data_IF_381945083756
#
_entry.id   IF_381945083756
#
_cell.length_a   1.000
_cell.length_b   1.000
_cell.length_c   1.000
_cell.angle_alpha   90.00
_cell.angle_beta   90.00
_cell.angle_gamma   90.00
#
_symmetry.space_group_name_H-M   'P 1'
#
loop_
_entity.id
_entity.type
_entity.pdbx_description
1 polymer ?
#
# COMPACT_ATOMS: atom_id res chain seq x y z
N UNK A 1 41.09 -13.30 36.39
CA UNK A 1 40.42 -13.08 35.13
C UNK A 1 40.04 -14.53 34.27
N UNK A 2 38.69 -14.93 34.16
CA UNK A 2 38.43 -16.43 33.65
C UNK A 2 38.52 -17.13 32.27
N UNK A 3 39.07 -17.77 32.22
CA UNK A 3 39.51 -18.14 30.63
C UNK A 3 38.34 -18.91 29.95
N UNK A 4 37.93 -18.12 28.72
CA UNK A 4 36.54 -18.55 27.86
C UNK A 4 37.20 -19.84 27.47
N UNK A 5 35.99 -20.73 27.06
CA UNK A 5 36.44 -22.08 26.55
C UNK A 5 35.46 -22.34 25.40
N UNK A 6 35.86 -22.23 23.94
CA UNK A 6 35.00 -21.92 23.00
C UNK A 6 34.84 -23.91 22.26
N UNK A 7 33.16 -24.39 22.54
CA UNK A 7 32.79 -25.43 21.93
C UNK A 7 33.56 -25.72 20.29
N UNK A 8 34.07 -26.70 20.23
CA UNK A 8 34.40 -26.50 18.33
C UNK A 8 33.01 -27.13 16.97
N UNK A 9 32.15 -27.75 18.54
CA UNK A 9 31.03 -27.91 17.63
C UNK A 9 29.84 -27.23 17.81
N UNK A 10 30.03 -26.15 18.61
CA UNK A 10 28.71 -25.03 19.25
C UNK A 10 28.98 -24.14 17.44
N UNK A 11 30.77 -23.24 17.80
CA UNK A 11 30.87 -22.63 16.73
C UNK A 11 30.66 -23.16 14.90
N UNK A 12 31.04 -24.53 14.88
CA UNK A 12 30.18 -25.21 13.25
C UNK A 12 28.84 -25.27 13.40
N UNK A 13 27.70 -25.39 14.49
CA UNK A 13 26.91 -24.67 14.12
C UNK A 13 26.36 -23.80 13.83
N UNK A 14 26.87 -22.74 14.35
CA UNK A 14 26.99 -21.13 14.05
C UNK A 14 27.44 -21.07 12.77
N UNK A 15 28.44 -21.54 12.40
CA UNK A 15 28.86 -20.94 11.21
C UNK A 15 28.08 -22.04 9.84
N UNK A 16 27.36 -23.18 9.91
CA UNK A 16 26.36 -23.64 9.33
C UNK A 16 24.91 -22.66 9.52
N UNK A 17 24.68 -22.41 10.80
CA UNK A 17 23.49 -21.49 10.57
C UNK A 17 23.91 -19.90 9.74
N UNK A 18 24.70 -19.67 10.12
CA UNK A 18 25.22 -17.97 9.25
C UNK A 18 25.05 -18.57 7.73
N UNK A 19 26.22 -19.43 7.03
CA UNK A 19 25.75 -19.97 5.79
C UNK A 19 24.43 -19.77 5.44
N UNK A 20 23.25 -20.64 5.94
CA UNK A 20 22.13 -21.02 5.79
C UNK A 20 21.24 -19.45 5.64
N UNK A 21 21.75 -18.82 6.77
CA UNK A 21 21.00 -17.08 6.55
C UNK A 21 21.89 -15.99 5.28
N UNK A 22 22.88 -16.54 4.87
CA UNK A 22 23.50 -15.79 3.73
C UNK A 22 22.42 -16.15 2.60
N UNK A 23 22.64 -17.99 2.69
CA UNK A 23 21.63 -18.72 1.29
C UNK A 23 20.34 -17.69 0.81
N UNK A 24 19.57 -17.38 2.15
CA UNK A 24 18.17 -16.82 2.48
C UNK A 24 17.89 -15.31 2.07
N UNK A 25 19.18 -14.61 2.92
CA UNK A 25 19.67 -13.52 2.08
C UNK A 25 19.85 -13.21 0.68
N UNK A 26 20.81 -14.35 -0.03
CA UNK A 26 21.05 -13.81 -1.26
C UNK A 26 19.74 -14.36 -2.39
N UNK A 27 19.32 -15.44 -1.70
CA UNK A 27 17.70 -15.96 -2.47
C UNK A 27 16.45 -14.78 -2.49
N UNK A 28 16.62 -14.08 -0.82
CA UNK A 28 16.03 -13.11 -1.25
C UNK A 28 16.17 -11.89 -2.06
N UNK A 29 17.52 -11.40 -2.14
CA UNK A 29 17.66 -10.23 -2.71
C UNK A 29 17.63 -10.31 -4.49
N UNK A 30 17.61 -11.77 -4.50
CA UNK A 30 17.12 -11.85 -6.26
C UNK A 30 15.97 -11.83 -6.12
N UNK A 31 15.09 -12.40 -4.97
CA UNK A 31 13.32 -11.77 -5.48
C UNK A 31 13.13 -10.39 -5.53
N UNK A 32 13.43 -9.98 -5.16
CA UNK A 32 13.76 -8.25 -4.90
C UNK A 32 14.13 -7.41 -5.79
N UNK A 33 15.15 -7.68 -6.74
CA UNK A 33 15.73 -7.21 -7.27
C UNK A 33 15.18 -7.72 -8.95
N UNK A 34 13.92 -8.64 -8.84
CA UNK A 34 13.19 -9.11 -10.07
C UNK A 34 12.28 -8.14 -9.49
N UNK A 35 11.91 -7.89 -8.89
CA UNK A 35 10.18 -6.44 -8.50
C UNK A 35 10.80 -5.77 -7.92
N UNK A 36 11.53 -5.11 -9.45
CA UNK A 36 11.92 -3.30 -9.12
C UNK A 36 11.31 -2.38 -10.47
N UNK A 37 10.05 -2.79 -10.88
CA UNK A 37 8.91 -1.78 -11.23
C UNK A 37 7.99 -1.24 -10.20
N UNK A 38 7.97 0.37 -10.78
CA UNK A 38 7.52 1.35 -9.94
C UNK A 38 6.27 1.94 -10.86
N UNK A 39 5.01 1.83 -10.69
CA UNK A 39 4.06 3.04 -10.77
C UNK A 39 3.92 4.05 -10.39
N UNK A 40 4.20 5.21 -11.42
CA UNK A 40 3.71 6.26 -10.79
C UNK A 40 2.85 7.13 -10.69
N UNK A 41 1.82 6.95 -10.06
CA UNK A 41 0.41 7.49 -10.18
C UNK A 41 0.02 9.09 -9.56
N UNK A 42 -0.78 9.07 -10.50
CA UNK A 42 -1.70 10.79 -9.58
C UNK A 42 -3.23 10.77 -9.39
N UNK A 43 -3.93 10.93 -8.42
CA UNK A 43 -5.31 11.55 -8.55
C UNK A 43 -5.63 11.98 -9.92
N UNK A 44 -6.48 11.27 -10.97
CA UNK A 44 -6.93 12.10 -12.11
C UNK A 44 -7.09 13.60 -12.11
N UNK A 45 -8.31 13.91 -11.18
CA UNK A 45 -8.95 14.81 -10.39
C UNK A 45 -7.53 15.94 -9.99
N UNK A 46 -6.49 15.20 -9.53
CA UNK A 46 -5.12 16.56 -9.04
C UNK A 46 -4.68 17.41 -10.61
N UNK A 47 -4.67 16.30 -11.28
CA UNK A 47 -4.49 16.74 -12.93
C UNK A 47 -5.29 17.91 -13.70
N UNK A 48 -6.77 17.29 -13.44
CA UNK A 48 -7.45 18.25 -14.11
C UNK A 48 -7.49 19.93 -13.03
N UNK A 49 -7.79 19.09 -11.77
CA UNK A 49 -7.35 20.83 -11.22
C UNK A 49 -6.11 21.41 -11.31
N UNK A 50 -4.72 20.95 -11.43
CA UNK A 50 -3.91 21.47 -12.05
C UNK A 50 -4.41 22.32 -13.20
N UNK A 51 -4.95 21.40 -14.31
CA UNK A 51 -5.23 22.32 -15.68
C UNK A 51 -6.35 23.75 -15.21
N UNK A 52 -7.17 23.10 -14.70
CA UNK A 52 -7.87 24.86 -14.75
C UNK A 52 -6.81 25.45 -13.78
N UNK A 53 -5.98 25.34 -13.03
CA UNK A 53 -5.50 26.78 -11.94
C UNK A 53 -4.77 27.39 -13.09
N UNK A 54 -3.97 26.41 -14.30
CA UNK A 54 -3.03 27.09 -15.17
C UNK A 54 -3.63 27.85 -16.38
N UNK A 55 -5.22 27.57 -15.80
CA UNK A 55 -5.99 27.77 -18.06
C UNK A 55 -5.79 27.25 -18.80
N UNK A 56 -5.03 25.77 -18.51
CA UNK A 56 -5.04 24.90 -19.97
C UNK A 56 -5.53 23.78 -19.99
N UNK A 57 -6.14 23.16 -21.61
CA UNK A 57 -6.76 22.17 -21.69
C UNK A 57 -5.88 21.14 -21.04
N UNK A 58 -6.89 20.22 -20.16
CA UNK A 58 -6.88 18.65 -19.33
C UNK A 58 -6.06 17.88 -20.58
N UNK A 59 -6.49 17.91 -21.74
CA UNK A 59 -5.15 16.64 -22.55
C UNK A 59 -4.05 17.50 -22.57
N UNK A 60 -3.79 18.40 -22.66
CA UNK A 60 -2.47 19.12 -22.39
C UNK A 60 -1.25 18.46 -21.16
N UNK A 61 -1.96 19.28 -20.30
CA UNK A 61 -1.75 18.68 -19.24
C UNK A 61 -1.29 17.37 -18.45
N UNK A 62 -2.44 16.63 -19.22
CA UNK A 62 -2.20 15.22 -19.57
C UNK A 62 -1.38 14.63 -20.21
N UNK A 63 -0.95 15.02 -21.05
CA UNK A 63 0.46 14.71 -22.33
C UNK A 63 1.22 15.18 -21.42
N UNK A 64 1.41 16.09 -21.15
CA UNK A 64 2.74 16.57 -20.19
C UNK A 64 3.17 16.11 -19.21
N UNK A 65 2.29 15.09 -18.06
CA UNK A 65 2.52 14.63 -16.99
C UNK A 65 2.63 12.88 -17.15
N UNK A 66 2.20 12.43 -18.41
CA UNK A 66 2.76 11.34 -19.18
C UNK A 66 3.79 11.17 -19.34
N UNK A 67 4.72 12.40 -20.39
CA UNK A 67 5.46 12.62 -20.56
C UNK A 67 6.89 12.84 -19.62
N UNK A 68 6.32 13.56 -18.38
CA UNK A 68 7.22 13.50 -17.20
C UNK A 68 7.11 12.19 -16.75
N UNK A 69 6.31 11.24 -17.03
CA UNK A 69 6.82 9.74 -16.00
C UNK A 69 5.62 9.12 -15.66
N UNK A 70 4.00 9.80 -14.92
CA UNK A 70 3.24 9.04 -14.82
C UNK A 70 2.81 8.78 -15.54
N UNK A 71 2.70 7.13 -15.15
CA UNK A 71 1.63 5.83 -16.10
C UNK A 71 0.48 5.83 -15.40
N UNK A 72 -0.28 6.07 -14.41
CA UNK A 72 -1.16 5.35 -14.44
C UNK A 72 -2.25 6.68 -13.32
N UNK A 73 -3.36 7.26 -13.56
CA UNK A 73 -4.28 8.05 -12.84
C UNK A 73 -5.20 6.88 -11.97
N UNK A 74 -4.98 7.44 -10.59
CA UNK A 74 -6.12 7.01 -10.00
C UNK A 74 -7.64 7.51 -10.01
N UNK A 75 -8.80 6.75 -10.04
CA UNK A 75 -10.44 7.42 -10.39
C UNK A 75 -11.19 7.01 -9.32
N UNK A 76 -11.26 7.64 -8.64
CA UNK A 76 -12.43 7.68 -7.54
C UNK A 76 -13.77 7.49 -7.94
N UNK A 77 -14.49 7.04 -7.31
CA UNK A 77 -16.29 6.99 -7.47
C UNK A 77 -16.58 8.43 -7.15
N UNK A 78 -17.82 9.20 -8.34
CA UNK A 78 -18.27 9.93 -8.49
C UNK A 78 -18.81 10.87 -7.06
N UNK A 79 -18.64 11.22 -7.01
CA UNK A 79 -19.79 11.88 -5.54
C UNK A 79 -20.91 13.05 -6.66
N UNK A 80 -22.27 13.24 -5.61
CA UNK A 80 -23.45 13.80 -6.64
C UNK A 80 -22.99 15.33 -6.76
N UNK A 81 -22.23 15.59 -5.98
CA UNK A 81 -21.51 17.02 -5.92
C UNK A 81 -20.72 17.23 -7.39
N UNK A 82 -19.89 16.26 -7.74
CA UNK A 82 -19.33 16.15 -8.98
C UNK A 82 -19.76 15.89 -10.03
N UNK A 83 -21.25 14.96 -10.29
CA UNK A 83 -22.33 15.21 -11.05
C UNK A 83 -22.49 16.56 -11.10
N UNK A 84 -22.98 17.52 -10.36
CA UNK A 84 -23.28 18.62 -10.23
C UNK A 84 -22.61 19.61 -10.99
N UNK A 85 -21.15 19.73 -10.43
CA UNK A 85 -20.54 20.76 -10.88
C UNK A 85 -20.28 20.43 -12.57
N UNK A 86 -20.31 18.79 -12.76
CA UNK A 86 -19.60 18.77 -14.42
C UNK A 86 -21.08 19.06 -15.25
N UNK A 87 -22.34 19.38 -14.64
CA UNK A 87 -23.56 19.27 -15.67
C UNK A 87 -23.69 18.08 -16.11
N UNK A 88 -23.03 17.12 -15.50
CA UNK A 88 -23.71 15.71 -15.73
C UNK A 88 -25.44 14.92 -14.73
N UNK A 89 -25.19 15.75 -14.11
CA UNK A 89 -26.98 15.63 -13.54
C UNK A 89 -27.07 16.79 -12.38
N UNK A 90 -28.14 17.22 -12.46
CA UNK A 90 -28.94 18.11 -11.34
C UNK A 90 -29.77 17.73 -10.48
N UNK A 91 -29.20 17.72 -9.10
CA UNK A 91 -30.05 17.27 -7.71
C UNK A 91 -30.78 18.71 -7.25
N UNK A 92 -32.22 18.92 -6.71
CA UNK A 92 -33.14 20.01 -6.49
C UNK A 92 -33.80 19.40 -5.08
N UNK A 93 -33.55 20.08 -4.54
CA UNK A 93 -34.57 19.84 -3.03
C UNK A 93 -35.87 19.64 -3.59
N UNK A 94 -37.16 18.59 -2.62
CA UNK A 94 -38.54 19.21 -3.27
C UNK A 94 -38.86 20.53 -2.55
N UNK A 95 -38.31 20.80 -1.75
CA UNK A 95 -38.52 22.18 -1.11
C UNK A 95 -38.51 23.14 -1.89
N UNK A 96 -37.20 23.40 -2.78
CA UNK A 96 -37.05 24.12 -3.86
C UNK A 96 -37.88 24.16 -4.95
N UNK A 97 -38.10 23.01 -5.36
CA UNK A 97 -38.89 22.93 -6.45
C UNK A 97 -40.89 23.43 -6.01
N UNK A 98 -41.28 23.18 -5.03
CA UNK A 98 -42.58 23.41 -4.71
C UNK A 98 -42.42 25.08 -4.44
N UNK A 99 -41.14 25.95 -3.69
CA UNK A 99 -41.15 27.18 -3.41
C UNK A 99 -41.05 27.62 -5.26
N UNK A 100 -40.75 27.25 -5.66
CA UNK A 100 -40.54 27.83 -7.48
C UNK A 100 -42.08 27.85 -7.73
N UNK A 101 -42.73 26.69 -7.80
CA UNK A 101 -44.11 26.45 -8.26
C UNK A 101 -44.79 27.46 -7.44
N UNK A 102 -44.99 27.28 -6.04
CA UNK A 102 -45.99 28.13 -5.34
C UNK A 102 -45.49 29.69 -5.79
N UNK A 103 -44.21 30.10 -6.14
CA UNK A 103 -44.14 31.33 -6.47
C UNK A 103 -44.38 31.97 -7.73
N UNK A 104 -45.20 30.77 -8.83
CA UNK A 104 -45.27 31.30 -9.66
C UNK A 104 -43.66 31.23 -11.02
N UNK A 105 -42.47 31.22 -10.53
CA UNK A 105 -41.67 31.17 -11.39
C UNK A 105 -41.41 29.66 -11.73
N UNK A 106 -42.28 28.58 -11.45
CA UNK A 106 -41.87 27.62 -12.58
C UNK A 106 -42.85 27.40 -13.89
N UNK A 107 -41.92 26.93 -15.10
CA UNK A 107 -42.69 27.56 -16.32
C UNK A 107 -42.13 26.07 -16.81
N UNK A 108 -41.85 25.20 -16.49
CA UNK A 108 -40.92 23.86 -16.95
C UNK A 108 -42.27 23.06 -16.80
N UNK A 109 -42.73 22.36 -17.64
CA UNK A 109 -44.00 21.40 -17.25
C UNK A 109 -44.09 19.82 -16.95
N UNK A 110 -42.87 19.41 -17.02
CA UNK A 110 -42.23 18.43 -16.40
C UNK A 110 -42.75 18.30 -14.88
N UNK A 111 -41.88 19.29 -14.10
CA UNK A 111 -42.11 19.81 -12.91
C UNK A 111 -43.18 20.07 -12.35
N UNK A 112 -43.57 21.34 -13.32
CA UNK A 112 -45.22 21.37 -12.99
C UNK A 112 -46.71 19.89 -12.40
N UNK A 113 -46.38 18.90 -13.69
CA UNK A 113 -47.34 17.90 -13.69
C UNK A 113 -46.92 17.03 -12.59
N UNK A 114 -45.63 16.85 -11.87
CA UNK A 114 -45.24 16.59 -10.57
C UNK A 114 -45.56 17.08 -9.67
N UNK A 115 -45.74 18.09 -9.29
CA UNK A 115 -46.06 19.33 -8.27
C UNK A 115 -47.70 18.49 -8.32
N UNK A 116 -48.36 19.22 -9.60
CA UNK A 116 -50.03 19.58 -9.26
C UNK A 116 -50.68 18.00 -9.26
N UNK A 117 -49.92 16.77 -9.71
CA UNK A 117 -50.23 15.42 -9.16
C UNK A 117 -49.89 14.74 -7.86
N UNK A 118 -49.25 15.60 -6.96
CA UNK A 118 -49.06 15.14 -5.77
C UNK A 118 -47.55 14.34 -5.52
N UNK A 119 -46.51 14.55 -6.37
CA UNK A 119 -45.26 13.08 -6.35
C UNK A 119 -44.13 13.87 -5.70
N UNK A 120 -44.35 15.42 -5.41
CA UNK A 120 -43.12 16.23 -5.10
C UNK A 120 -43.47 15.94 -3.53
N UNK A 121 -42.76 15.45 -3.13
CA UNK A 121 -41.99 15.37 -1.39
C UNK A 121 -41.14 16.66 -0.86
N UNK A 122 -41.29 17.76 -0.19
CA UNK A 122 -40.75 18.43 0.49
C UNK A 122 -38.95 18.06 0.52
N UNK A 123 -39.00 16.98 1.52
CA UNK A 123 -37.82 16.37 2.12
C UNK A 123 -37.06 15.16 1.40
N UNK A 124 -37.68 15.39 -0.08
CA UNK A 124 -36.78 14.67 -1.07
C UNK A 124 -36.03 15.08 -1.78
N UNK A 125 -34.84 14.46 -2.88
CA UNK A 125 -34.00 14.88 -3.65
C UNK A 125 -34.67 14.92 -4.86
N UNK A 126 -34.60 15.90 -5.81
CA UNK A 126 -34.89 15.16 -7.33
C UNK A 126 -34.20 15.18 -7.96
N UNK A 127 -33.70 14.52 -9.25
CA UNK A 127 -32.33 14.40 -9.99
C UNK A 127 -33.01 14.68 -11.26
N UNK A 128 -32.23 14.76 -12.21
CA UNK A 128 -32.07 15.15 -13.78
C UNK A 128 -31.04 14.69 -14.39
N UNK A 129 -30.86 14.52 -15.64
CA UNK A 129 -29.46 14.42 -16.38
C UNK A 129 -29.77 15.06 -17.62
N UNK A 130 -29.35 15.93 -18.38
CA UNK A 130 -28.90 15.77 -20.14
C UNK A 130 -28.09 14.87 -20.63
N UNK A 131 -27.88 13.84 -20.18
CA UNK A 131 -26.91 12.50 -21.32
C UNK A 131 -27.80 11.99 -20.62
N UNK A 132 -28.83 10.72 -21.60
CA UNK A 132 -29.03 9.31 -21.64
C UNK A 132 -27.72 8.77 -20.82
N UNK A 133 -26.91 8.43 -21.14
CA UNK A 133 -25.86 7.26 -21.14
C UNK A 133 -25.72 7.30 -19.30
N UNK A 134 -24.74 8.81 -19.11
CA UNK A 134 -24.38 8.51 -17.60
C UNK A 134 -25.79 8.88 -16.86
N UNK A 135 -26.62 9.19 -17.53
CA UNK A 135 -27.78 9.20 -16.27
C UNK A 135 -28.38 7.70 -16.00
N UNK A 136 -28.80 6.92 -17.23
CA UNK A 136 -28.99 5.52 -16.81
C UNK A 136 -27.64 4.80 -15.59
N UNK A 137 -26.64 4.77 -15.89
CA UNK A 137 -25.44 4.94 -14.98
C UNK A 137 -25.86 4.93 -13.74
N UNK A 138 -26.80 6.52 -13.52
CA UNK A 138 -26.37 6.73 -12.77
C UNK A 138 -27.50 6.49 -11.79
N UNK A 139 -28.99 6.51 -12.51
CA UNK A 139 -29.68 6.02 -12.06
C UNK A 139 -29.56 4.26 -11.45
N UNK A 140 -28.96 3.18 -11.95
CA UNK A 140 -27.98 1.98 -11.64
C UNK A 140 -27.87 2.41 -10.42
N UNK A 141 -26.88 2.80 -10.24
CA UNK A 141 -25.87 3.08 -8.51
C UNK A 141 -26.52 3.79 -8.07
N UNK A 142 -27.41 4.84 -7.78
CA UNK A 142 -28.85 5.18 -6.98
C UNK A 142 -29.63 3.94 -6.61
N UNK A 143 -30.32 3.25 -8.14
CA UNK A 143 -31.20 1.53 -6.87
C UNK A 143 -30.21 1.11 -5.83
N UNK A 144 -28.64 0.90 -6.61
CA UNK A 144 -28.45 -0.09 -5.70
C UNK A 144 -27.49 0.47 -4.55
N UNK A 145 -27.33 2.06 -4.43
CA UNK A 145 -26.63 2.31 -3.24
C UNK A 145 -27.80 2.65 -2.23
N UNK A 146 -28.98 2.96 -2.35
CA UNK A 146 -30.06 3.30 -1.64
C UNK A 146 -31.25 2.38 -1.46
N UNK A 147 -31.46 1.80 -2.77
CA UNK A 147 -32.17 0.69 -2.57
C UNK A 147 -33.81 1.40 -3.13
N UNK A 148 -34.63 0.12 -3.23
CA UNK A 148 -36.16 0.44 -4.34
C UNK A 148 -37.07 1.11 -3.01
N UNK A 149 -36.64 1.23 -1.64
CA UNK A 149 -37.62 1.95 -0.99
C UNK A 149 -37.21 3.20 -0.94
N UNK A 150 -35.79 3.90 -1.26
CA UNK A 150 -35.53 4.85 -0.97
C UNK A 150 -35.47 5.75 -2.42
N UNK A 151 -35.43 5.22 -3.30
CA UNK A 151 -35.32 5.65 -4.97
C UNK A 151 -36.56 5.39 -5.74
N UNK A 152 -36.93 6.51 -6.52
CA UNK A 152 -38.24 6.08 -7.05
C UNK A 152 -38.26 7.19 -8.43
N UNK A 153 -38.63 6.30 -9.67
CA UNK A 153 -38.50 7.14 -11.16
C UNK A 153 -39.75 7.71 -11.59
N UNK A 154 -39.57 9.03 -11.39
CA UNK A 154 -40.36 9.47 -11.79
C UNK A 154 -41.16 9.64 -13.15
N UNK A 155 -42.26 9.42 -14.22
CA UNK A 155 -41.82 9.52 -15.95
C UNK A 155 -43.10 10.72 -15.87
N UNK A 156 -42.66 11.37 -16.79
CA UNK A 156 -43.54 12.03 -17.68
C UNK A 156 -43.50 12.49 -18.83
N UNK A 157 -44.48 12.48 -19.52
CA UNK A 157 -44.42 11.64 -21.35
C UNK A 157 -42.61 10.77 -20.95
N UNK A 158 -42.15 11.09 -22.04
CA UNK A 158 -40.63 10.47 -22.29
C UNK A 158 -39.75 11.00 -21.34
N UNK A 159 -39.78 12.06 -20.24
CA UNK A 159 -38.68 12.68 -19.40
C UNK A 159 -38.64 11.63 -17.81
N UNK A 160 -37.49 11.19 -17.53
CA UNK A 160 -37.46 10.37 -16.31
C UNK A 160 -36.85 11.37 -14.88
N UNK A 161 -37.69 11.58 -13.91
CA UNK A 161 -36.82 11.86 -12.97
C UNK A 161 -36.76 11.21 -11.61
N UNK A 162 -35.61 11.36 -11.28
CA UNK A 162 -35.01 10.34 -9.77
C UNK A 162 -35.51 10.71 -8.79
N UNK A 163 -36.29 10.38 -7.83
CA UNK A 163 -36.66 11.07 -6.67
C UNK A 163 -35.54 9.79 -5.73
N UNK A 164 -34.88 10.94 -4.53
CA UNK A 164 -34.31 9.87 -3.64
C UNK A 164 -34.74 10.45 -2.11
N UNK A 165 -34.93 9.84 -1.15
CA UNK A 165 -35.10 9.69 -0.30
C UNK A 165 -34.23 9.78 0.67
N UNK A 166 -33.10 11.04 0.91
CA UNK A 166 -32.24 11.51 1.83
C UNK A 166 -32.04 12.54 1.85
N UNK A 167 -31.10 13.32 3.25
CA UNK A 167 -30.65 14.66 3.28
C UNK A 167 -29.96 14.96 2.62
N UNK A 168 -30.30 16.00 2.15
CA UNK A 168 -29.34 16.42 0.55
C UNK A 168 -27.89 16.73 1.02
N UNK A 169 -27.74 16.84 1.84
CA UNK A 169 -26.06 17.86 2.63
C UNK A 169 -25.33 16.72 2.80
N UNK A 170 -25.71 15.25 2.93
CA UNK A 170 -25.00 14.04 2.97
C UNK A 170 -25.13 13.61 1.62
N UNK A 171 -26.11 13.18 1.36
CA UNK A 171 -26.43 12.99 -0.26
C UNK A 171 -25.26 13.63 -1.24
N UNK A 172 -25.12 14.79 -1.34
CA UNK A 172 -23.85 15.59 -1.86
C UNK A 172 -22.74 15.09 -1.91
N UNK A 173 -22.18 14.62 -1.08
CA UNK A 173 -20.80 14.01 -0.72
C UNK A 173 -21.23 12.45 -0.63
N UNK A 174 -21.39 11.85 -1.24
CA UNK A 174 -21.71 10.35 -0.88
C UNK A 174 -21.00 10.11 -2.04
N UNK A 175 -20.17 8.65 -2.14
CA UNK A 175 -19.67 8.19 -3.36
C UNK A 175 -20.95 7.55 -4.22
N UNK A 176 -21.32 7.67 -5.26
CA UNK A 176 -22.40 6.86 -6.32
C UNK A 176 -21.92 5.89 -7.06
N UNK A 177 -21.03 5.84 -7.68
CA UNK A 177 -20.03 4.80 -8.29
C UNK A 177 -19.26 5.40 -9.49
N UNK A 178 -18.42 4.31 -9.64
CA UNK A 178 -17.48 4.20 -10.54
C UNK A 178 -17.32 5.12 -12.08
N UNK A 179 -16.88 6.24 -12.14
CA UNK A 179 -17.44 7.04 -13.98
C UNK A 179 -16.96 6.53 -14.99
N UNK A 180 -17.20 5.28 -15.59
CA UNK A 180 -16.79 4.83 -16.82
C UNK A 180 -16.79 5.72 -18.04
N UNK A 181 -17.15 6.70 -18.30
CA UNK A 181 -16.65 7.96 -18.91
C UNK A 181 -15.00 8.19 -18.64
N UNK A 182 -14.76 8.53 -17.34
CA UNK A 182 -13.30 9.20 -17.03
C UNK A 182 -12.19 8.26 -17.02
N UNK A 183 -12.79 7.13 -16.47
CA UNK A 183 -11.82 6.17 -16.77
C UNK A 183 -11.35 5.82 -18.24
N UNK A 184 -12.09 5.95 -19.09
CA UNK A 184 -12.12 5.91 -20.74
C UNK A 184 -11.40 6.59 -21.14
N UNK A 185 -11.62 7.63 -20.86
CA UNK A 185 -10.83 8.87 -20.69
C UNK A 185 -9.16 9.38 -20.43
N UNK A 186 -9.22 8.49 -19.52
CA UNK A 186 -7.78 8.16 -18.85
C UNK A 186 -7.15 7.00 -19.92
N UNK A 187 -7.54 5.87 -20.33
CA UNK A 187 -7.49 5.27 -21.10
C UNK A 187 -6.40 5.30 -22.05
N UNK A 188 -7.74 6.32 -22.65
CA UNK A 188 -7.47 7.57 -23.97
C UNK A 188 -6.21 8.42 -23.93
N UNK A 189 -6.13 8.99 -23.11
CA UNK A 189 -5.12 9.69 -22.87
C UNK A 189 -3.55 8.85 -22.22
N UNK A 190 -3.63 7.62 -22.66
CA UNK A 190 -2.34 6.94 -22.42
C UNK A 190 -2.56 5.97 -21.58
N UNK A 191 -2.86 6.17 -20.07
CA UNK A 191 -2.48 5.62 -18.77
C UNK A 191 -3.52 4.95 -18.38
N UNK A 192 -2.90 3.65 -17.46
CA UNK A 192 -3.86 2.64 -16.97
C UNK A 192 -4.53 3.58 -15.77
N UNK A 193 -5.64 2.85 -15.25
CA UNK A 193 -6.56 3.36 -14.33
C UNK A 193 -6.24 2.34 -13.05
N UNK A 194 -5.98 3.22 -11.92
CA UNK A 194 -6.03 2.60 -10.60
C UNK A 194 -7.62 3.00 -10.11
N UNK A 195 -8.15 1.94 -9.91
CA UNK A 195 -9.64 2.21 -9.52
C UNK A 195 -9.82 2.34 -8.46
N UNK A 196 -10.76 3.10 -7.83
CA UNK A 196 -10.93 3.02 -6.36
C UNK A 196 -12.53 3.22 -5.38
N UNK A 197 -13.22 1.68 -5.78
CA UNK A 197 -14.47 1.86 -5.29
C UNK A 197 -14.67 2.24 -3.70
N UNK A 198 -15.77 2.03 -3.76
CA UNK A 198 -16.37 2.19 -2.13
C UNK A 198 -16.77 1.17 -1.67
N UNK A 199 -17.19 0.74 -0.65
CA UNK A 199 -18.15 -0.64 -0.06
C UNK A 199 -19.41 0.61 -0.23
N UNK A 200 -20.45 -0.75 -0.41
CA UNK A 200 -21.90 -0.17 -0.42
C UNK A 200 -22.20 -0.51 1.20
N UNK A 201 -23.23 -0.43 1.68
CA UNK A 201 -24.19 -0.99 2.59
C UNK A 201 -24.93 -1.86 2.59
N UNK A 202 -24.69 -2.72 3.21
CA UNK A 202 -24.90 -4.48 2.96
C UNK A 202 -24.90 -4.94 1.64
N UNK A 203 -23.59 -4.45 1.02
CA UNK A 203 -23.22 -5.18 -0.35
C UNK A 203 -23.39 -6.22 -0.69
N UNK A 204 -24.20 -6.84 -1.62
CA UNK A 204 -24.39 -8.21 -1.97
C UNK A 204 -23.46 -8.63 -3.14
N UNK A 205 -23.22 -9.85 -3.48
CA UNK A 205 -22.33 -10.23 -4.54
C UNK A 205 -22.89 -9.78 -5.74
N UNK A 206 -24.05 -9.41 -6.02
CA UNK A 206 -24.67 -8.67 -7.67
C UNK A 206 -24.53 -6.67 -7.64
N UNK A 207 -23.87 -7.02 -6.34
CA UNK A 207 -23.17 -4.93 -6.37
C UNK A 207 -22.03 -4.91 -6.74
N UNK A 208 -21.53 -6.15 -5.67
CA UNK A 208 -19.78 -6.46 -6.15
C UNK A 208 -19.80 -6.68 -7.90
N UNK A 209 -20.30 -7.83 -8.18
CA UNK A 209 -20.10 -7.98 -10.05
C UNK A 209 -20.58 -6.32 -10.54
N UNK A 210 -21.38 -5.41 -10.20
CA UNK A 210 -21.73 -4.28 -11.31
C UNK A 210 -20.88 -3.59 -11.41
N UNK A 211 -20.15 -3.73 -9.55
CA UNK A 211 -18.61 -2.65 -10.22
C UNK A 211 -17.69 -2.45 -11.06
N UNK A 212 -17.21 -4.54 -10.30
CA UNK A 212 -16.64 -4.67 -11.53
C UNK A 212 -16.84 -4.90 -13.10
N UNK A 213 -18.01 -5.02 -13.58
CA UNK A 213 -18.35 -4.81 -14.72
C UNK A 213 -18.33 -3.80 -15.63
N UNK A 214 -18.12 -2.69 -14.69
CA UNK A 214 -17.97 -1.14 -15.06
C UNK A 214 -16.19 -1.60 -15.57
N UNK A 215 -15.40 -2.31 -15.00
CA UNK A 215 -14.09 -2.07 -15.39
C UNK A 215 -13.90 -2.89 -16.99
N UNK A 216 -14.74 -3.28 -17.19
CA UNK A 216 -14.88 -4.53 -18.37
C UNK A 216 -14.49 -3.10 -19.91
N UNK A 217 -13.39 -3.77 -20.48
CA UNK A 217 -12.83 -2.93 -21.56
C UNK A 217 -12.41 -1.72 -21.07
N UNK A 218 -11.44 -1.36 -19.94
CA UNK A 218 -10.61 -0.77 -19.62
C UNK A 218 -9.64 -1.12 -18.59
N UNK A 219 -8.34 -0.79 -19.21
CA UNK A 219 -6.93 -0.91 -19.06
C UNK A 219 -6.60 -0.57 -17.71
N UNK A 220 -6.91 -1.18 -16.42
CA UNK A 220 -7.02 -1.27 -14.61
C UNK A 220 -5.58 -1.87 -14.56
N UNK A 221 -4.92 -1.04 -13.77
CA UNK A 221 -3.52 -1.56 -13.29
C UNK A 221 -4.13 -2.65 -11.88
N UNK A 222 -4.59 -1.47 -11.45
CA UNK A 222 -4.63 -1.84 -9.69
C UNK A 222 -6.20 -1.24 -9.24
N UNK A 223 -6.70 -1.97 -8.42
CA UNK A 223 -7.86 -1.80 -7.31
C UNK A 223 -7.22 -1.24 -5.95
N UNK A 224 -7.40 -0.48 -5.59
CA UNK A 224 -7.65 0.53 -3.86
C UNK A 224 -8.95 1.11 -3.45
N UNK A 225 -8.80 0.16 -2.61
CA UNK A 225 -10.36 0.46 -1.83
C UNK A 225 -10.07 1.78 -1.21
N UNK A 226 -11.52 2.77 -1.22
CA UNK A 226 -11.97 3.77 -0.61
C UNK A 226 -12.53 3.84 0.57
N UNK A 227 -12.92 4.54 1.12
CA UNK A 227 -12.81 4.65 3.19
C UNK A 227 -12.56 3.73 4.38
N UNK A 228 -13.18 3.19 5.12
CA UNK A 228 -12.76 2.02 5.90
C UNK A 228 -13.17 0.50 5.86
N UNK A 229 -14.26 0.34 4.68
CA UNK A 229 -14.59 -1.05 4.35
C UNK A 229 -13.82 -1.22 2.94
N UNK A 230 -13.37 -2.42 2.54
CA UNK A 230 -13.10 -2.87 1.33
C UNK A 230 -15.05 -3.10 0.63
N UNK A 231 -14.89 -3.00 -0.37
CA UNK A 231 -16.08 -3.30 -1.38
C UNK A 231 -16.50 -4.85 -0.75
N UNK A 232 -17.93 -5.30 -0.97
CA UNK A 232 -18.09 -6.19 -0.65
C UNK A 232 -17.68 -6.71 1.24
N UNK A 233 -17.45 -6.31 1.78
CA UNK A 233 -17.53 -6.34 3.12
C UNK A 233 -18.29 -6.38 4.47
N UNK A 234 -19.37 -7.03 5.23
CA UNK A 234 -18.02 -7.88 5.27
C UNK A 234 -18.72 -9.54 4.78
N UNK A 235 -19.86 -9.47 3.83
CA UNK A 235 -20.79 -10.10 3.52
C UNK A 235 -20.87 -11.09 2.05
N UNK A 236 -19.89 -10.71 1.31
CA UNK A 236 -19.65 -10.35 -0.31
C UNK A 236 -18.10 -10.63 -0.83
N UNK A 237 -17.55 -10.33 0.38
CA UNK A 237 -15.57 -10.38 0.40
C UNK A 237 -15.07 -11.73 -1.40
N UNK A 238 -16.02 -12.76 -0.67
CA UNK A 238 -15.95 -13.90 -1.89
C UNK A 238 -15.90 -13.42 -3.21
N UNK A 239 -16.74 -12.97 -3.44
CA UNK A 239 -17.12 -12.43 -4.87
C UNK A 239 -16.14 -11.34 -5.70
N UNK A 240 -15.78 -10.27 -4.13
CA UNK A 240 -14.47 -9.68 -5.06
C UNK A 240 -13.09 -9.93 -5.06
N UNK A 241 -13.08 -11.35 -4.47
CA UNK A 241 -11.65 -12.06 -4.70
C UNK A 241 -11.52 -12.26 -6.20
N UNK A 242 -12.97 -13.23 -6.48
CA UNK A 242 -13.31 -13.53 -7.76
C UNK A 242 -12.91 -13.35 -8.94
N UNK A 243 -13.57 -11.47 -8.73
CA UNK A 243 -13.57 -10.63 -9.92
C UNK A 243 -12.91 -9.99 -9.67
N UNK A 244 -11.83 -9.69 -8.74
CA UNK A 244 -10.28 -9.54 -9.13
C UNK A 244 -8.93 -10.60 -9.71
N UNK A 245 -9.43 -11.79 -9.65
CA UNK A 245 -8.59 -12.99 -9.55
C UNK A 245 -8.96 -13.38 -11.01
N UNK A 246 -10.15 -12.94 -11.44
CA UNK A 246 -10.36 -13.20 -13.20
C UNK A 246 -10.23 -12.50 -14.03
N UNK A 247 -9.73 -11.17 -13.59
CA UNK A 247 -9.19 -10.00 -14.44
C UNK A 247 -7.84 -9.57 -13.92
N UNK A 248 -7.01 -10.15 -13.40
CA UNK A 248 -6.11 -10.25 -13.10
C UNK A 248 -5.63 -9.09 -12.45
N UNK A 249 -6.46 -8.72 -11.78
CA UNK A 249 -6.24 -7.18 -10.80
C UNK A 249 -5.14 -7.06 -9.84
N UNK A 250 -4.46 -6.51 -9.43
CA UNK A 250 -3.21 -6.20 -8.31
C UNK A 250 -4.25 -5.51 -7.51
N UNK A 251 -4.17 -5.63 -5.99
CA UNK A 251 -4.16 -5.07 -4.70
C UNK A 251 -3.22 -4.43 -4.46
N UNK A 252 -3.81 -3.05 -4.31
CA UNK A 252 -2.88 -1.74 -3.73
C UNK A 252 -3.05 -1.56 -2.08
N UNK A 253 -1.71 -1.92 -1.78
CA UNK A 253 -2.23 -1.57 -0.14
C UNK A 253 -1.60 -0.23 0.28
N UNK A 254 -2.50 0.84 0.37
CA UNK A 254 -2.35 2.25 1.52
C UNK A 254 -1.30 1.59 2.82
N UNK A 255 -0.01 2.28 2.78
CA UNK A 255 0.76 2.44 4.34
C UNK A 255 0.05 3.19 4.88
N UNK A 256 -0.02 3.23 6.47
CA UNK A 256 -0.53 3.80 7.49
C UNK A 256 0.55 5.07 7.89
N UNK A 257 0.16 5.75 8.38
CA UNK A 257 0.88 6.64 9.12
C UNK A 257 1.70 6.02 10.18
N UNK A 258 1.47 4.94 10.62
CA UNK A 258 2.56 4.26 11.37
C UNK A 258 3.51 3.11 10.45
N UNK A 259 5.02 3.22 9.95
CA UNK A 259 5.88 3.07 9.44
C UNK A 259 5.54 1.33 9.42
N UNK A 260 5.27 0.94 8.30
CA UNK A 260 5.11 -0.97 7.58
C UNK A 260 3.63 -0.87 8.31
N UNK A 261 3.26 -0.33 8.72
CA UNK A 261 1.68 -0.88 8.98
C UNK A 261 0.93 -0.38 7.03
N UNK A 262 -0.45 -1.18 6.88
CA UNK A 262 -1.26 -0.41 5.96
C UNK A 262 -2.65 0.38 6.89
N UNK A 263 -3.07 1.10 6.12
CA UNK A 263 -4.74 1.91 6.97
C UNK A 263 -5.58 0.72 6.59
N UNK A 264 -5.71 0.56 7.78
CA UNK A 264 -6.94 -0.93 8.67
C UNK A 264 -8.29 -0.49 7.66
N UNK A 265 -8.76 -1.24 6.77
CA UNK A 265 -9.96 -1.48 5.85
C UNK A 265 -10.39 -2.36 6.27
N UNK A 266 -12.09 -2.52 6.75
CA UNK A 266 -12.45 -4.00 7.00
C UNK A 266 -12.44 -4.75 5.83
N UNK A 267 -12.00 -6.31 5.75
CA UNK A 267 -11.78 -7.07 4.74
C UNK A 267 -11.06 -7.19 3.72
N UNK A 268 -9.92 -6.23 4.16
CA UNK A 268 -8.77 -5.71 3.71
C UNK A 268 -7.57 -7.43 3.83
N UNK A 269 -7.33 -8.30 4.88
CA UNK A 269 -6.76 -8.99 4.86
C UNK A 269 -6.98 -10.07 4.47
N UNK A 270 -8.34 -10.60 4.38
CA UNK A 270 -9.33 -11.70 3.23
C UNK A 270 -9.18 -11.57 1.88
N UNK A 271 -9.11 -10.37 0.79
CA UNK A 271 -8.89 -9.79 -0.13
C UNK A 271 -7.65 -10.66 -0.28
N UNK A 272 -6.56 -9.84 0.29
CA UNK A 272 -5.06 -10.24 0.21
C UNK A 272 -4.60 -11.27 0.11
N UNK A 273 -5.54 -12.52 0.92
CA UNK A 273 -4.65 -13.71 1.61
C UNK A 273 -5.79 -14.41 0.03
N UNK A 274 -6.96 -13.96 -0.12
CA UNK A 274 -7.64 -14.74 -1.37
C UNK A 274 -6.79 -14.26 -2.73
N UNK A 275 -7.02 -13.41 -3.47
CA UNK A 275 -6.06 -13.41 -4.25
C UNK A 275 -4.64 -13.65 -4.45
N UNK A 276 -3.92 -13.80 -3.80
CA UNK A 276 -3.01 -13.74 -3.74
C UNK A 276 -1.72 -13.12 -3.54
N UNK A 277 -0.84 -13.42 -2.55
CA UNK A 277 0.45 -12.31 -2.22
C UNK A 277 1.18 -11.80 -3.13
N UNK A 278 1.16 -12.97 -4.33
CA UNK A 278 2.18 -12.33 -5.72
C UNK A 278 0.72 -11.28 -6.27
N UNK A 279 -0.16 -10.94 -6.12
CA UNK A 279 -1.12 -10.21 -6.97
C UNK A 279 -1.52 -8.47 -5.45
N UNK A 280 -0.65 -8.59 -4.83
CA UNK A 280 -0.26 -7.25 -3.68
C UNK A 280 0.38 -6.54 -4.13
N UNK A 281 -0.02 -5.17 -4.48
CA UNK A 281 1.07 -4.13 -4.14
C UNK A 281 1.21 -3.37 -3.19
N UNK A 282 2.07 -2.48 -2.63
CA UNK A 282 2.37 -1.86 -1.28
C UNK A 282 2.10 -0.50 -2.22
N UNK A 283 1.12 0.38 -2.12
CA UNK A 283 0.84 2.32 -2.40
C UNK A 283 1.26 2.80 -1.13
N UNK A 284 2.01 4.22 -1.28
CA UNK A 284 2.54 4.94 -0.60
C UNK A 284 2.14 6.37 -1.26
N UNK A 285 1.59 7.09 -0.45
CA UNK A 285 1.15 9.12 -1.01
C UNK A 285 1.82 9.34 0.64
N UNK A 286 2.09 10.70 -0.35
CA UNK A 286 2.76 11.59 0.75
C UNK A 286 1.35 12.50 1.07
N UNK A 287 1.03 12.43 2.69
CA UNK A 287 -0.22 13.33 3.01
C UNK A 287 -0.05 15.06 2.42
N UNK A 288 -0.94 15.53 2.05
CA UNK A 288 -0.95 16.66 1.45
C UNK A 288 -0.23 17.90 2.56
N UNK A 289 -0.68 17.65 3.97
CA UNK A 289 -0.19 18.74 4.94
C UNK A 289 1.58 18.51 5.21
N UNK A 290 2.09 17.17 4.57
CA UNK A 290 3.11 17.40 4.44
C UNK A 290 3.95 17.57 3.52
N UNK A 291 3.59 17.18 2.36
CA UNK A 291 4.04 17.62 1.15
C UNK A 291 4.30 18.85 0.56
N UNK A 292 2.94 20.16 1.05
CA UNK A 292 3.22 21.34 1.14
C UNK A 292 4.75 21.82 1.97
N UNK A 293 5.36 20.60 2.68
CA UNK A 293 6.23 21.66 3.68
C UNK A 293 7.57 21.22 2.82
N UNK A 294 7.51 20.19 2.23
CA UNK A 294 8.87 19.82 1.26
C UNK A 294 9.15 20.67 0.18
N UNK A 295 10.41 20.77 -0.11
CA UNK A 295 10.45 21.08 -1.02
C UNK A 295 10.96 19.47 -2.29
N UNK A 296 10.80 20.04 -3.50
CA UNK A 296 10.86 19.30 -4.72
C UNK A 296 12.16 18.05 -4.58
N UNK A 297 13.31 18.48 -4.30
CA UNK A 297 14.40 17.40 -3.96
C UNK A 297 14.18 16.46 -2.67
N UNK A 298 13.55 17.13 -1.70
CA UNK A 298 13.27 16.16 -0.08
C UNK A 298 12.13 15.32 -0.64
N UNK A 299 11.24 15.30 -1.75
CA UNK A 299 10.56 14.88 -1.52
C UNK A 299 10.30 13.78 -2.78
N UNK A 300 11.54 14.20 -3.62
CA UNK A 300 11.89 13.18 -4.75
C UNK A 300 12.75 12.15 -3.95
N UNK A 301 13.67 12.02 -2.64
CA UNK A 301 14.78 11.43 -2.06
C UNK A 301 13.87 10.78 -1.38
N UNK A 302 12.42 11.43 -0.42
CA UNK A 302 11.57 10.20 0.08
C UNK A 302 11.23 9.32 -0.63
N UNK A 303 10.64 9.62 -2.11
CA UNK A 303 10.11 8.79 -2.39
C UNK A 303 11.25 7.27 -3.21
N UNK A 304 12.42 7.65 -3.45
CA UNK A 304 13.34 6.68 -3.79
C UNK A 304 13.55 6.12 -2.09
N UNK A 305 13.46 7.03 -1.16
CA UNK A 305 13.69 5.37 0.16
C UNK A 305 13.00 5.13 0.38
N UNK A 306 11.28 5.24 0.59
CA UNK A 306 10.16 4.51 0.19
C UNK A 306 10.48 2.92 -0.55
N UNK A 307 11.29 3.67 -1.59
CA UNK A 307 10.85 2.27 -2.52
C UNK A 307 12.34 0.83 -2.50
N UNK A 308 12.97 1.62 -1.77
CA UNK A 308 14.19 0.96 -1.58
C UNK A 308 14.18 0.23 -0.52
N UNK A 309 13.78 0.88 0.36
CA UNK A 309 13.65 0.53 2.19
C UNK A 309 12.64 -0.13 2.59
N UNK A 310 11.28 0.24 1.73
CA UNK A 310 10.05 -0.13 1.67
C UNK A 310 9.12 -1.50 1.08
N UNK A 311 10.21 -0.95 0.44
CA UNK A 311 9.36 -1.98 -0.51
C UNK A 311 7.81 -1.45 -1.66
N UNK A 312 7.94 -0.01 -1.46
CA UNK A 312 6.79 0.19 -2.13
C UNK A 312 7.14 0.00 -3.90
N UNK A 313 5.53 -0.10 -4.64
CA UNK A 313 5.57 -0.16 -6.09
C UNK A 313 4.53 0.33 -7.01
N UNK A 314 3.31 1.20 -5.88
CA UNK A 314 2.24 2.20 -6.55
C UNK A 314 2.95 3.44 -5.69
N UNK A 315 3.31 4.44 -6.16
CA UNK A 315 3.66 5.52 -5.57
C UNK A 315 2.64 6.57 -6.01
N UNK A 316 1.88 7.01 -5.02
CA UNK A 316 0.25 7.83 -5.54
C UNK A 316 0.92 9.46 -5.37
N UNK A 317 1.47 10.16 -6.15
CA UNK A 317 1.74 11.32 -6.40
C UNK A 317 0.84 12.08 -5.78
N UNK A 318 0.86 13.74 -5.31
CA UNK A 318 -0.33 13.97 -5.19
C UNK A 318 0.37 15.67 -6.13
N UNK A 319 -0.35 16.50 -6.61
CA UNK A 319 0.08 17.65 -6.33
C UNK A 319 0.67 18.47 -5.62
N UNK A 320 1.85 19.56 -5.88
CA UNK A 320 1.73 21.00 -5.15
C UNK A 320 0.73 21.64 -5.75
N UNK A 321 0.02 22.33 -4.55
CA UNK A 321 -1.26 23.42 -4.31
C UNK A 321 -0.44 24.42 -4.52
N UNK A 322 0.93 24.84 -4.32
CA UNK A 322 2.03 26.43 -4.51
C UNK A 322 2.85 26.45 -5.36
N UNK A 323 3.09 27.27 -6.13
CA UNK A 323 3.81 27.10 -6.81
C UNK A 323 5.32 27.33 -6.73
N UNK A 324 6.81 26.21 -6.88
CA UNK A 324 8.04 26.67 -6.50
C UNK A 324 8.71 27.94 -6.73
N UNK A 325 9.98 28.30 -6.20
CA UNK A 325 10.47 29.38 -6.57
C UNK A 325 10.85 29.84 -7.92
N UNK A 326 10.06 30.82 -8.62
CA UNK A 326 10.47 31.25 -10.13
C UNK A 326 9.66 30.11 -10.99
N UNK A 327 8.68 29.14 -10.79
CA UNK A 327 8.08 28.16 -11.40
C UNK A 327 6.81 28.44 -11.53
N UNK A 328 5.91 28.16 -12.54
CA UNK A 328 4.31 28.14 -12.39
C UNK A 328 4.18 26.63 -11.34
N UNK A 329 2.75 26.60 -11.20
CA UNK A 329 2.38 25.62 -10.47
C UNK A 329 2.70 24.28 -11.60
N UNK A 330 2.47 24.08 -12.67
CA UNK A 330 2.16 23.08 -13.56
C UNK A 330 4.12 23.33 -13.58
N UNK A 331 5.33 23.72 -14.04
CA UNK A 331 6.47 23.28 -14.05
C UNK A 331 6.70 22.91 -12.91
N UNK A 332 6.74 23.38 -11.71
CA UNK A 332 6.79 22.36 -10.58
C UNK A 332 6.22 21.09 -10.14
N UNK A 333 4.79 21.16 -10.59
CA UNK A 333 4.33 19.24 -10.62
C UNK A 333 5.04 18.68 -11.05
N UNK A 334 5.76 19.18 -13.14
CA UNK A 334 6.27 18.12 -13.82
C UNK A 334 8.00 17.91 -13.78
N UNK A 335 7.89 18.82 -12.82
CA UNK A 335 9.87 18.51 -12.37
C UNK A 335 9.59 17.77 -11.55
N UNK A 336 8.89 18.14 -10.40
CA UNK A 336 8.63 16.57 -9.42
C UNK A 336 7.99 15.17 -10.07
N UNK A 337 7.16 15.32 -10.97
CA UNK A 337 7.31 14.03 -11.54
C UNK A 337 8.51 13.91 -12.21
N UNK A 338 8.78 14.41 -13.10
CA UNK A 338 9.76 13.92 -13.77
C UNK A 338 11.72 13.64 -12.97
N UNK A 339 11.75 14.32 -11.79
CA UNK A 339 12.94 14.44 -10.85
C UNK A 339 12.98 12.80 -9.97
N UNK A 340 11.26 12.79 -9.79
CA UNK A 340 11.01 11.19 -9.28
C UNK A 340 10.85 10.31 -10.14
N UNK A 341 10.87 10.03 -11.17
CA UNK A 341 11.18 9.25 -11.99
C UNK A 341 12.63 9.12 -12.76
N UNK A 342 13.56 10.34 -12.55
CA UNK A 342 14.96 10.24 -13.23
C UNK A 342 15.63 9.92 -11.74
N UNK A 343 15.24 10.18 -10.40
CA UNK A 343 15.82 9.38 -9.48
C UNK A 343 15.75 8.12 -9.44
N UNK A 344 14.37 7.14 -9.38
CA UNK A 344 14.45 5.97 -9.35
C UNK A 344 15.15 5.10 -10.73
N UNK A 345 14.94 5.71 -11.81
CA UNK A 345 15.56 5.26 -13.01
C UNK A 345 17.07 5.03 -12.46
N UNK A 346 17.72 6.10 -11.85
CA UNK A 346 19.56 5.97 -11.41
C UNK A 346 19.49 5.07 -10.37
N UNK A 347 18.63 4.93 -9.73
CA UNK A 347 18.47 3.38 -8.38
C UNK A 347 18.04 1.74 -9.59
N UNK A 348 18.10 2.00 -10.51
CA UNK A 348 18.00 0.85 -11.00
C UNK A 348 16.51 0.14 -11.29
N UNK A 349 15.33 1.06 -10.83
CA UNK A 349 13.84 0.54 -10.88
C UNK A 349 13.41 1.18 -12.31
N UNK A 350 12.85 0.24 -12.94
CA UNK A 350 11.85 0.31 -14.24
C UNK A 350 10.74 1.25 -13.79
N UNK A 351 10.22 2.15 -14.52
CA UNK A 351 8.81 2.77 -14.57
C UNK A 351 7.73 2.53 -15.29
N UNK A 352 6.39 1.82 -15.07
CA UNK A 352 5.60 0.11 -15.25
C UNK A 352 4.47 0.09 -14.41
N UNK A 353 3.67 -0.42 -14.49
CA UNK A 353 2.50 -1.44 -13.54
C UNK A 353 3.48 -1.88 -12.78
N UNK A 354 2.93 -1.72 -11.53
CA UNK A 354 3.26 -1.90 -9.98
C UNK A 354 3.63 -3.50 -10.00
N UNK A 355 5.04 -3.53 -9.86
CA UNK A 355 5.48 -5.36 -9.25
C UNK A 355 5.24 -5.76 -8.20
N UNK A 356 4.53 -6.58 -8.09
CA UNK A 356 4.17 -7.66 -7.14
C UNK A 356 5.27 -8.10 -6.65
N UNK A 357 5.63 -8.47 -5.47
CA UNK A 357 6.58 -9.86 -5.11
C UNK A 357 6.03 -10.80 -5.13
N UNK A 358 6.85 -11.56 -5.46
CA UNK A 358 6.69 -13.36 -5.97
C UNK A 358 6.33 -13.99 -4.35
N UNK A 359 5.70 -14.48 -4.07
CA UNK A 359 5.53 -15.21 -2.29
C UNK A 359 7.22 -15.84 -2.31
N UNK A 360 7.84 -15.30 -1.67
CA UNK A 360 9.13 -15.88 -1.16
C UNK A 360 9.20 -17.02 -0.24
N UNK A 361 8.82 -18.50 0.02
CA UNK A 361 8.82 -18.92 1.12
C UNK A 361 10.29 -19.94 1.51
N UNK A 362 11.28 -19.22 2.20
CA UNK A 362 13.09 -20.13 2.28
C UNK A 362 12.87 -21.28 2.41
N UNK A 363 13.25 -21.98 1.88
CA UNK A 363 13.29 -23.62 2.16
C UNK A 363 13.50 -24.26 3.86
N UNK A 364 12.42 -25.27 3.93
CA UNK A 364 12.55 -25.51 5.70
C UNK A 364 13.21 -25.89 5.88
N UNK A 365 14.87 -26.23 5.72
CA UNK A 365 15.49 -26.95 6.07
C UNK A 365 17.08 -25.94 6.41
N UNK A 366 16.99 -24.52 5.40
CA UNK A 366 17.54 -23.94 5.59
C UNK A 366 17.11 -22.76 6.92
N UNK A 367 15.83 -22.84 7.35
CA UNK A 367 15.43 -21.78 8.20
C UNK A 367 15.48 -22.77 9.57
N UNK A 368 15.57 -24.15 9.41
CA UNK A 368 16.01 -25.18 10.26
C UNK A 368 17.55 -24.95 11.03
N UNK A 369 18.23 -25.15 10.07
CA UNK A 369 19.72 -24.43 10.09
C UNK A 369 20.15 -23.84 10.86
N UNK A 370 19.47 -22.06 10.17
CA UNK A 370 19.52 -20.89 11.17
C UNK A 370 18.77 -21.07 12.34
N UNK A 371 17.90 -21.40 12.88
CA UNK A 371 17.09 -21.80 14.17
C UNK A 371 18.73 -22.95 14.81
N UNK A 372 18.93 -24.04 14.20
CA UNK A 372 20.10 -24.49 15.58
C UNK A 372 21.26 -23.61 15.52
N UNK A 373 21.95 -22.89 14.66
CA UNK A 373 22.81 -21.80 14.91
C UNK A 373 22.32 -21.07 15.86
N UNK A 374 21.37 -20.51 15.99
CA UNK A 374 20.95 -19.61 17.33
C UNK A 374 21.16 -20.34 18.57
N UNK A 375 20.36 -21.65 18.69
CA UNK A 375 20.25 -22.52 19.84
C UNK A 375 21.91 -22.82 19.87
N UNK A 376 22.57 -23.27 19.28
CA UNK A 376 24.31 -23.15 19.42
C UNK A 376 24.66 -21.76 20.24
N UNK A 377 24.54 -20.94 19.34
CA UNK A 377 24.87 -19.44 20.00
C UNK A 377 24.60 -19.42 21.84
N UNK A 378 23.15 -19.62 22.02
CA UNK A 378 22.50 -19.87 22.97
C UNK A 378 23.25 -20.41 24.02
N UNK A 379 23.54 -21.59 23.93
CA UNK A 379 24.21 -22.86 24.56
C UNK A 379 25.54 -22.46 24.62
N UNK A 380 26.27 -21.80 24.00
CA UNK A 380 27.98 -21.35 23.88
C UNK A 380 27.71 -19.86 25.16
N UNK A 381 26.63 -19.11 24.91
CA UNK A 381 26.36 -17.94 25.87
C UNK A 381 26.48 -18.45 27.28
N UNK A 382 25.85 -19.63 27.49
CA UNK A 382 25.99 -20.01 28.51
C UNK A 382 26.72 -20.86 29.36
N UNK A 383 27.88 -21.60 28.41
CA UNK A 383 28.89 -22.13 28.46
C UNK A 383 29.77 -21.20 29.06
N UNK A 384 29.90 -19.99 28.31
CA UNK A 384 30.58 -18.90 28.57
C UNK A 384 30.33 -17.87 30.01
N UNK A 385 29.48 -17.91 30.56
CA UNK A 385 28.83 -17.59 31.55
C UNK A 385 28.72 -18.18 32.67
N UNK A 386 28.57 -19.74 32.98
CA UNK A 386 28.51 -20.71 33.35
C UNK A 386 29.75 -21.42 33.25
N UNK A 387 30.57 -21.71 34.43
CA UNK A 387 31.95 -22.74 34.05
C UNK A 387 31.85 -23.77 34.41
N UNK A 388 30.46 -23.95 35.15
CA UNK A 388 30.36 -25.27 35.90
C UNK A 388 29.81 -26.24 34.51
N UNK A 389 29.51 -25.70 33.11
CA UNK A 389 28.92 -26.17 32.03
C UNK A 389 29.85 -27.12 31.41
N UNK A 390 30.99 -26.43 31.54
CA UNK A 390 32.63 -26.53 30.54
C UNK A 390 32.84 -27.71 31.30
N UNK A 391 32.50 -28.26 32.76
CA UNK A 391 32.71 -29.20 32.67
C UNK A 391 32.67 -30.78 32.87
N UNK A 392 31.43 -30.49 31.94
CA UNK A 392 30.63 -31.67 31.53
C UNK A 392 30.27 -32.02 30.07
N UNK A 393 31.25 -31.73 29.45
CA UNK A 393 31.01 -31.76 27.61
C UNK A 393 29.70 -32.68 27.04
N UNK A 394 29.91 -33.85 27.39
CA UNK A 394 28.54 -34.44 27.31
C UNK A 394 27.29 -34.03 27.60
N UNK A 395 27.15 -33.50 28.82
CA UNK A 395 25.99 -33.02 29.07
C UNK A 395 25.44 -31.91 28.47
N UNK A 396 26.55 -31.07 27.78
CA UNK A 396 26.35 -29.71 27.10
C UNK A 396 25.84 -30.08 26.10
N UNK A 397 26.65 -31.23 25.14
CA UNK A 397 26.25 -31.50 24.29
C UNK A 397 24.57 -31.81 24.22
N UNK A 398 24.21 -33.36 25.09
CA UNK A 398 23.18 -32.96 25.07
C UNK A 398 22.02 -32.21 25.34
N UNK A 399 22.88 -30.84 25.94
CA UNK A 399 21.53 -29.69 25.98
C UNK A 399 21.61 -29.38 24.95
N UNK A 400 22.56 -29.11 23.75
CA UNK A 400 22.92 -28.66 22.62
C UNK A 400 21.24 -29.31 21.40
N UNK A 401 21.58 -30.76 21.94
CA UNK A 401 20.91 -31.62 21.02
C UNK A 401 19.63 -31.64 20.80
N UNK A 402 19.02 -31.33 22.41
CA UNK A 402 17.37 -31.04 22.85
C UNK A 402 17.19 -29.79 22.57
N UNK A 403 17.55 -29.28 22.88
CA UNK A 403 17.39 -27.16 22.59
C UNK A 403 17.22 -26.89 21.02
N UNK A 404 18.20 -27.64 20.09
CA UNK A 404 18.08 -27.56 18.94
C UNK A 404 17.09 -28.61 18.03
N UNK A 405 17.05 -29.49 19.06
CA UNK A 405 15.25 -30.33 18.29
C UNK A 405 14.24 -29.72 18.85
N UNK A 406 13.72 -28.87 19.65
CA UNK A 406 12.53 -28.43 19.99
C UNK A 406 12.19 -26.87 19.14
N UNK A 407 13.44 -26.46 18.98
CA UNK A 407 13.66 -25.24 18.30
C UNK A 407 13.15 -25.27 16.86
N UNK A 408 13.90 -26.79 16.12
CA UNK A 408 13.88 -26.92 14.67
C UNK A 408 12.69 -27.56 14.38
N UNK A 409 12.11 -28.99 15.17
CA UNK A 409 11.20 -29.19 14.90
C UNK A 409 9.45 -28.48 14.23
N UNK A 410 9.17 -27.40 15.35
CA UNK A 410 8.42 -26.49 14.52
C UNK A 410 8.40 -26.13 13.37
N UNK A 411 9.38 -25.72 12.97
CA UNK A 411 10.20 -25.41 11.51
C UNK A 411 9.98 -26.19 10.42
N UNK A 412 10.27 -27.34 10.75
CA UNK A 412 9.96 -28.81 9.36
C UNK A 412 8.85 -28.79 9.22
N UNK A 413 7.76 -28.97 10.38
CA UNK A 413 6.51 -29.01 9.93
C UNK A 413 5.65 -27.66 9.81
N UNK A 414 6.36 -26.76 9.59
CA UNK A 414 5.27 -25.50 8.99
C UNK A 414 4.68 -24.79 10.07
N UNK A 415 4.60 -25.08 11.51
CA UNK A 415 4.31 -24.88 12.69
C UNK A 415 5.43 -23.40 13.17
N UNK A 416 6.23 -22.64 12.41
CA UNK A 416 7.49 -22.08 13.14
C UNK A 416 7.10 -21.02 13.38
N UNK A 417 6.06 -19.77 13.21
CA UNK A 417 6.61 -18.20 13.33
C UNK A 417 6.45 -18.27 14.33
N UNK A 418 6.36 -18.46 15.71
CA UNK A 418 6.68 -17.88 16.57
C UNK A 418 7.96 -18.39 17.21
N UNK A 419 8.63 -19.28 17.05
CA UNK A 419 9.71 -20.03 17.53
C UNK A 419 10.77 -18.97 16.68
N UNK A 420 10.62 -18.40 15.06
CA UNK A 420 11.14 -17.97 14.00
C UNK A 420 11.32 -16.28 14.73
N UNK A 421 10.07 -15.69 15.43
CA UNK A 421 10.27 -14.65 16.52
C UNK A 421 11.19 -14.58 17.35
N UNK A 422 11.20 -15.91 18.35
CA UNK A 422 11.85 -15.92 19.41
C UNK A 422 13.46 -16.04 19.24
N UNK A 423 13.58 -16.36 18.26
CA UNK A 423 15.01 -16.90 17.35
C UNK A 423 15.85 -15.53 17.37
N UNK A 424 14.97 -14.89 16.14
CA UNK A 424 15.35 -13.76 16.09
C UNK A 424 15.61 -12.76 16.86
N UNK A 425 14.62 -12.50 18.31
CA UNK A 425 15.20 -11.44 19.38
C UNK A 425 16.14 -12.27 19.94
N UNK A 426 16.24 -13.86 20.29
CA UNK A 426 18.07 -14.08 20.73
C UNK A 426 18.79 -14.11 20.16
N UNK A 427 18.84 -14.02 18.90
CA UNK A 427 19.75 -13.86 17.97
C UNK A 427 20.49 -11.94 18.69
N UNK A 428 19.55 -11.15 18.28
CA UNK A 428 19.40 -9.75 18.12
C UNK A 428 20.42 -9.55 19.43
N UNK A 429 20.51 -10.18 20.69
CA UNK A 429 21.18 -10.40 22.12
C UNK A 429 22.01 -11.17 22.19
N UNK A 430 22.13 -12.55 21.58
CA UNK A 430 23.51 -13.07 21.84
C UNK A 430 24.38 -12.87 20.60
N UNK A 431 24.31 -12.84 19.73
CA UNK A 431 25.49 -12.37 19.27
C UNK A 431 26.22 -11.28 19.09
N UNK A 432 25.83 -10.08 20.01
CA UNK A 432 26.66 -8.74 20.13
C UNK A 432 27.52 -9.17 21.39
N UNK A 433 26.86 -10.20 22.30
CA UNK A 433 27.17 -10.43 23.35
C UNK A 433 28.16 -11.34 23.52
N UNK A 434 27.78 -12.37 22.45
CA UNK A 434 28.99 -13.59 22.11
C UNK A 434 30.52 -12.31 21.52
N UNK A 435 30.06 -11.49 20.88
CA UNK A 435 31.34 -10.58 20.17
C UNK A 435 32.14 -9.80 21.34
N UNK A 436 31.45 -9.39 21.88
CA UNK A 436 32.31 -8.44 23.36
C UNK A 436 32.74 -9.62 24.02
N UNK A 437 32.19 -10.82 24.62
CA UNK A 437 33.03 -11.98 25.07
C UNK A 437 34.35 -12.37 24.30
N UNK A 438 34.12 -12.31 22.98
CA UNK A 438 35.57 -12.12 21.88
C UNK A 438 36.30 -11.60 22.00
N UNK A 439 35.91 -10.04 21.92
CA UNK A 439 36.86 -9.10 21.87
C UNK A 439 37.72 -8.78 23.02
N UNK A 440 36.95 -9.09 24.58
CA UNK A 440 37.39 -9.23 25.75
C UNK A 440 38.64 -10.52 26.18
N UNK A 441 38.35 -11.38 25.29
CA UNK A 441 39.47 -12.87 25.26
C UNK A 441 40.34 -12.11 24.40
N UNK A 442 40.12 -11.82 23.17
CA UNK A 442 41.61 -11.48 22.37
C UNK A 442 42.48 -9.89 22.93
N UNK A 443 41.82 -9.25 23.52
CA UNK A 443 42.44 -8.26 24.36
C UNK A 443 43.37 -8.50 25.37
N UNK A 444 42.58 -10.05 26.10
CA UNK A 444 43.51 -10.68 26.87
C UNK A 444 44.71 -11.09 26.18
N UNK A 445 44.74 -11.97 25.39
CA UNK A 445 45.82 -12.15 24.38
C UNK A 445 46.89 -11.20 24.17
N UNK A 446 46.37 -9.77 23.98
CA UNK A 446 47.09 -8.67 23.39
C UNK A 446 47.49 -7.90 24.37
N UNK A 447 48.82 -8.23 25.02
CA UNK A 447 49.24 -7.14 25.93
C UNK A 447 50.67 -6.30 24.88
N UNK A 448 49.75 -5.32 24.81
CA UNK A 448 50.89 -4.30 24.41
C UNK A 448 52.03 -3.87 25.17
N UNK A 449 53.23 -3.70 24.19
CA UNK A 449 54.29 -3.59 25.21
C UNK A 449 54.30 -1.74 25.83
N UNK A 450 54.89 -1.56 26.90
CA UNK A 450 54.94 -0.09 27.71
C UNK A 450 55.37 0.65 26.49
N UNK A 451 56.24 0.78 25.94
CA UNK A 451 56.88 1.50 24.78
C UNK A 451 56.29 1.67 23.40
N UNK A 452 55.06 1.05 23.18
CA UNK A 452 54.27 0.41 21.93
C UNK A 452 53.82 1.71 21.41
N UNK A 453 54.05 2.09 20.06
CA UNK A 453 53.84 3.41 19.81
C UNK A 453 52.54 3.44 19.53
N UNK A 454 51.65 4.64 19.51
CA UNK A 454 50.22 4.78 19.59
C UNK A 454 49.75 4.39 18.66
N UNK A 455 50.44 4.40 17.20
CA UNK A 455 49.75 3.96 15.74
C UNK A 455 49.18 2.35 15.64
N UNK A 456 50.49 1.97 16.40
CA UNK A 456 50.27 0.42 16.63
C UNK A 456 48.93 0.06 17.19
N UNK A 457 48.66 0.50 18.40
CA UNK A 457 47.53 0.75 19.23
C UNK A 457 46.29 1.20 18.53
N UNK A 458 46.39 2.28 17.88
CA UNK A 458 45.19 2.55 17.15
C UNK A 458 45.10 1.27 15.73
N UNK A 459 46.05 0.47 15.07
CA UNK A 459 45.45 -0.22 14.05
C UNK A 459 45.08 -1.24 14.87
N UNK A 460 45.44 -1.71 16.16
CA UNK A 460 45.01 -2.93 16.36
C UNK A 460 43.65 -3.37 17.43
N UNK A 461 43.06 -1.62 17.78
CA UNK A 461 42.00 -1.34 17.90
C UNK A 461 40.87 -1.46 16.70
N UNK A 462 41.26 -0.44 15.97
CA UNK A 462 40.80 -0.95 14.62
C UNK A 462 40.26 -2.21 13.80
N UNK A 463 41.27 -2.85 13.84
CA UNK A 463 41.15 -4.37 13.83
C UNK A 463 40.45 -5.58 14.56
N UNK A 464 40.33 -5.36 15.77
CA UNK A 464 38.95 -5.95 17.01
C UNK A 464 37.91 -5.23 16.61
N UNK A 465 38.20 -3.63 16.58
CA UNK A 465 36.48 -3.26 16.25
C UNK A 465 36.29 -3.91 15.00
N UNK A 466 36.48 -4.34 13.75
CA UNK A 466 36.50 -4.56 12.74
C UNK A 466 36.05 -6.11 12.56
N UNK A 467 36.49 -7.01 13.31
CA UNK A 467 36.35 -8.20 14.32
C UNK A 467 34.95 -8.24 14.78
N UNK A 468 34.89 -7.67 16.11
CA UNK A 468 33.60 -7.46 16.85
C UNK A 468 32.25 -7.46 16.12
N UNK A 469 32.24 -5.94 15.19
CA UNK A 469 31.47 -5.60 14.35
C UNK A 469 31.28 -7.00 13.50
N UNK A 470 31.93 -7.67 12.75
CA UNK A 470 31.90 -9.07 12.05
C UNK A 470 30.92 -9.98 12.94
N UNK A 471 31.30 -9.92 14.03
CA UNK A 471 31.41 -11.05 14.75
C UNK A 471 29.55 -10.86 15.30
N UNK A 472 29.30 -9.77 15.34
CA UNK A 472 27.65 -9.27 16.03
C UNK A 472 26.44 -9.28 14.86
N UNK A 473 27.17 -9.30 13.71
CA UNK A 473 26.25 -9.20 12.58
C UNK A 473 25.77 -10.99 12.31
#
# INVERSE_FOLDING_TARGET
MKKFHYHPILLAAILIGFIASLVIGMERHAVEEQSRTVELAIDYEGLLELAAREGLPAEEVLAQAKEAGITSLAVYETTFKKFNVNGKAVALTGADILARYHSGMMTNPLWRALVEEGRVVGTEIYIVGPDPVAYAELKDDLMRRFGPARVTVHTVGTDEVIAVKDYYEAFEKRDIGLPADEMRAVNAAGFDVIARPSNYHAATPDDVRAVFARLDGIRVSDVVFSGAETLGAPKALQTTIDEMRARGLTLGLIEGVTQLQFYRQQGMDEIAAGVGYDHVARLYSIPKDELKKLKIDAAVERWVTTDEERNIRINLLRIYEEPAPNMSLLETNLKYFSDTRAALEARGFQIGRAGSFGSYEPSRVLRALVIMGVAAAGVLYLSLVVPALNRRKRVLMLFFAVAALIAMMPILIGAGSKIRLAAALASANLFPALAVIGLLDLLRGRRFQKDAPAWRIIVAGLVLLGITSALSL
#
